data_IF_273159775435
#
_entry.id   IF_273159775435
#
_cell.length_a   1.000
_cell.length_b   1.000
_cell.length_c   1.000
_cell.angle_alpha   90.00
_cell.angle_beta   90.00
_cell.angle_gamma   90.00
#
_symmetry.space_group_name_H-M   'P 1'
#
loop_
_entity.id
_entity.type
_entity.pdbx_description
1 polymer ?
#
# COMPACT_ATOMS: atom_id res chain seq x y z
N UNK A 1 1.34 -12.00 -15.46
CA UNK A 1 1.09 -11.08 -15.92
C UNK A 1 1.06 -10.37 -17.06
N UNK A 2 -0.07 -9.75 -17.53
CA UNK A 2 -0.04 -9.36 -18.83
C UNK A 2 0.67 -8.38 -19.05
N UNK A 3 1.93 -8.86 -20.48
CA UNK A 3 3.11 -7.62 -20.58
C UNK A 3 2.61 -6.36 -20.82
N UNK A 4 1.84 -6.03 -20.88
CA UNK A 4 1.19 -4.06 -20.78
C UNK A 4 0.73 -3.82 -19.28
N UNK A 5 1.15 -4.53 -18.47
CA UNK A 5 0.70 -4.04 -16.60
C UNK A 5 2.35 -3.28 -15.84
N UNK A 6 2.55 -2.34 -16.01
CA UNK A 6 3.26 -1.50 -15.29
C UNK A 6 3.19 -1.86 -13.87
N UNK A 7 4.30 -2.46 -13.40
CA UNK A 7 4.04 -2.76 -11.78
C UNK A 7 4.39 -1.17 -10.97
N UNK A 8 4.99 -0.26 -11.50
CA UNK A 8 5.39 0.76 -10.86
C UNK A 8 3.96 1.64 -10.92
N UNK A 9 3.53 1.46 -11.91
CA UNK A 9 2.06 2.05 -11.87
C UNK A 9 0.84 1.11 -11.02
N UNK A 10 1.07 0.19 -10.88
CA UNK A 10 0.45 -0.76 -9.78
C UNK A 10 0.43 -0.21 -8.07
N UNK A 11 -0.62 -0.64 -7.45
CA UNK A 11 -0.94 -0.35 -6.41
C UNK A 11 -1.31 -1.52 -5.41
N UNK A 12 -0.71 -1.92 -4.47
CA UNK A 12 -1.36 -3.04 -3.86
C UNK A 12 -1.99 -2.26 -2.06
N UNK A 13 -3.52 -3.00 -2.06
CA UNK A 13 -3.94 -2.12 -0.71
C UNK A 13 -4.21 -3.78 0.24
N UNK A 14 -3.56 -3.53 1.71
CA UNK A 14 -3.93 -4.60 2.59
C UNK A 14 -3.70 -4.11 3.45
N UNK A 15 -3.99 -5.09 4.65
CA UNK A 15 -4.31 -4.94 6.02
C UNK A 15 -2.71 -5.08 6.66
N UNK A 16 -2.15 -6.35 5.89
CA UNK A 16 -0.76 -7.00 6.38
C UNK A 16 0.33 -6.05 5.97
N UNK A 17 1.38 -5.36 7.09
CA UNK A 17 2.54 -4.84 6.33
C UNK A 17 3.43 -5.60 5.71
N UNK A 18 3.54 -6.73 6.15
CA UNK A 18 5.08 -7.65 5.62
C UNK A 18 4.29 -8.28 4.62
N UNK A 19 3.12 -9.28 4.45
CA UNK A 19 3.05 -9.79 3.32
C UNK A 19 2.07 -9.29 2.16
N UNK A 20 1.47 -8.26 2.22
CA UNK A 20 0.85 -7.20 1.27
C UNK A 20 1.52 -6.05 1.11
N UNK A 21 1.89 -5.22 2.17
CA UNK A 21 2.87 -3.93 1.62
C UNK A 21 4.29 -3.89 1.62
N UNK A 22 4.84 -4.37 1.99
CA UNK A 22 6.29 -4.29 2.05
C UNK A 22 6.48 -5.44 0.96
N UNK A 23 5.49 -6.60 0.61
CA UNK A 23 5.74 -7.73 -0.42
C UNK A 23 5.77 -6.91 -1.57
N UNK A 24 4.46 -5.96 -2.09
CA UNK A 24 4.25 -4.76 -3.34
C UNK A 24 5.46 -4.22 -3.72
N UNK A 25 5.88 -3.18 -2.29
CA UNK A 25 7.51 -2.29 -2.54
C UNK A 25 8.35 -3.51 -2.71
N UNK A 26 8.55 -4.04 -2.28
CA UNK A 26 9.95 -5.08 -2.86
C UNK A 26 9.72 -5.88 -4.15
N UNK A 27 8.49 -5.50 -4.68
CA UNK A 27 8.45 -5.82 -5.87
C UNK A 27 8.40 -4.91 -6.94
N UNK A 28 8.41 -4.05 -6.39
CA UNK A 28 8.68 -2.62 -7.67
C UNK A 28 6.99 -1.86 -7.85
N UNK A 29 5.97 -2.84 -6.72
CA UNK A 29 4.60 -1.57 -6.56
C UNK A 29 4.63 -0.67 -5.53
N UNK A 30 3.85 0.04 -5.75
CA UNK A 30 3.21 1.01 -4.51
C UNK A 30 2.42 0.26 -3.44
N UNK A 31 2.65 0.51 -2.14
CA UNK A 31 1.75 -0.44 -0.88
C UNK A 31 0.77 1.03 -0.06
N UNK A 32 -0.33 0.65 -0.11
CA UNK A 32 -1.12 1.32 0.81
C UNK A 32 -1.42 0.25 1.99
N UNK A 33 -1.10 0.51 3.69
CA UNK A 33 -1.84 -0.09 4.61
C UNK A 33 -3.02 0.66 4.89
N UNK A 34 -4.27 -0.07 5.21
CA UNK A 34 -5.04 -0.20 5.77
C UNK A 34 -5.45 -0.72 7.57
N UNK A 35 -5.92 0.29 8.40
CA UNK A 35 -6.32 -0.38 9.47
C UNK A 35 -7.38 -0.51 9.99
N UNK A 36 -7.07 -1.53 9.18
CA UNK A 36 -8.56 -3.09 9.20
C UNK A 36 -8.13 -3.85 9.07
N UNK A 37 -8.53 -5.15 9.88
CA UNK A 37 -8.29 -6.66 9.30
C UNK A 37 -7.45 -6.62 10.54
N UNK A 38 -5.90 -7.26 10.04
CA UNK A 38 -5.20 -7.48 11.09
C UNK A 38 -4.04 -6.79 10.97
N UNK A 39 -3.97 -5.20 11.20
CA UNK A 39 -2.92 -4.46 11.13
C UNK A 39 -3.19 -4.27 12.70
N UNK A 40 -1.63 -3.86 12.68
CA UNK A 40 -1.93 -3.55 14.89
C UNK A 40 -0.84 -2.47 14.63
N UNK A 41 -1.38 -1.56 15.92
CA UNK A 41 -0.24 -0.32 16.06
C UNK A 41 1.19 -0.42 16.05
N UNK A 42 1.53 0.47 14.82
CA UNK A 42 2.88 0.82 14.83
C UNK A 42 3.71 -0.09 13.87
N UNK A 43 2.65 -0.81 12.97
CA UNK A 43 2.70 -1.46 11.88
C UNK A 43 3.28 -0.63 10.76
N UNK A 44 3.11 0.58 10.58
CA UNK A 44 3.31 1.36 9.70
C UNK A 44 4.95 1.67 9.91
N UNK A 45 5.17 1.42 10.82
CA UNK A 45 6.54 2.01 11.08
C UNK A 45 8.09 1.18 10.55
N UNK A 46 6.96 0.03 10.14
CA UNK A 46 8.50 -1.15 9.35
C UNK A 46 8.11 -0.71 7.65
N UNK A 47 7.45 0.63 7.41
CA UNK A 47 7.70 0.77 6.42
C UNK A 47 8.36 2.01 5.67
N UNK A 48 9.11 1.94 4.74
CA UNK A 48 10.01 3.31 4.57
C UNK A 48 8.61 4.91 4.38
N UNK A 49 9.65 5.93 4.97
CA UNK A 49 8.68 6.92 4.86
C UNK A 49 8.36 7.38 3.56
N UNK A 50 9.20 7.56 2.84
CA UNK A 50 9.14 7.61 1.56
C UNK A 50 8.14 6.84 0.29
N UNK A 51 7.92 6.08 1.41
CA UNK A 51 6.83 5.41 0.31
C UNK A 51 5.43 4.84 1.57
N UNK A 52 5.79 5.46 2.47
CA UNK A 52 4.35 5.04 3.68
C UNK A 52 3.42 5.74 3.30
N UNK A 53 2.12 4.78 2.96
CA UNK A 53 0.49 5.25 2.47
C UNK A 53 0.06 3.86 3.74
N UNK A 54 -0.71 4.88 4.62
CA UNK A 54 -1.72 4.61 5.39
C UNK A 54 -2.67 5.27 6.11
N UNK A 55 -3.69 4.54 5.96
CA UNK A 55 -4.99 5.20 6.03
C UNK A 55 -6.30 4.42 6.77
N UNK A 56 -6.97 4.77 7.42
CA UNK A 56 -8.50 4.04 7.97
C UNK A 56 -9.12 2.86 7.55
N UNK A 57 -9.19 3.19 6.29
CA UNK A 57 -9.90 1.96 5.87
C UNK A 57 -9.46 2.23 4.19
N UNK A 58 -10.51 1.02 3.85
CA UNK A 58 -10.22 0.69 1.98
C UNK A 58 -11.09 1.31 0.81
N UNK A 59 -12.14 2.72 1.54
CA UNK A 59 -12.77 3.62 1.15
C UNK A 59 -11.70 4.64 0.68
N UNK A 60 -10.49 5.41 1.72
CA UNK A 60 -9.78 6.15 1.85
C UNK A 60 -8.54 5.96 1.24
N UNK A 61 -8.16 4.51 1.14
CA UNK A 61 -7.13 4.22 0.67
C UNK A 61 -7.65 4.32 -1.09
N UNK A 62 -8.94 3.74 -2.16
CA UNK A 62 -9.60 4.32 -3.26
C UNK A 62 -9.34 6.13 -3.30
N UNK A 63 -9.53 6.72 -2.11
CA UNK A 63 -9.57 8.44 -2.34
C UNK A 63 -8.28 8.72 -2.68
N UNK A 64 -7.43 8.32 -2.09
CA UNK A 64 -5.70 8.54 -2.16
C UNK A 64 -5.49 8.00 -3.40
N UNK A 65 -5.77 7.00 -4.18
CA UNK A 65 -5.23 6.60 -5.52
C UNK A 65 -5.94 7.85 -6.60
N UNK A 66 -7.63 7.81 -6.35
CA UNK A 66 -8.23 9.21 -7.01
C UNK A 66 -7.04 10.58 -7.29
N UNK A 67 -6.84 10.76 -5.50
CA UNK A 67 -6.06 12.22 -5.67
C UNK A 67 -4.76 12.08 -6.41
N UNK A 68 -4.04 11.12 -6.70
CA UNK A 68 -2.89 11.16 -7.61
C UNK A 68 -1.59 11.06 -6.42
N UNK A 69 -1.75 11.02 -5.22
CA UNK A 69 -0.86 11.22 -3.65
C UNK A 69 -0.40 10.42 -3.39
N UNK A 70 -0.56 9.13 -3.85
CA UNK A 70 0.16 7.67 -3.64
C UNK A 70 1.47 7.88 -4.18
N UNK A 71 2.32 7.91 -2.64
CA UNK A 71 4.14 7.76 -2.15
C UNK A 71 4.37 6.88 -3.12
#
# INVERSE_FOLDING_TARGET
MGDDIDLKNTVMIGDDVVDDVMGAINSGMKGILVRTGKYRKGDEEQIPLERRNCVESFAEAVSLIESGKVL
#
